data_IF_029671595685
#
_entry.id   IF_029671595685
#
_cell.length_a   1.000
_cell.length_b   1.000
_cell.length_c   1.000
_cell.angle_alpha   90.00
_cell.angle_beta   90.00
_cell.angle_gamma   90.00
#
_symmetry.space_group_name_H-M   'P 1'
#
loop_
_entity.id
_entity.type
_entity.pdbx_description
1 polymer ?
#
# COMPACT_ATOMS: atom_id res chain seq x y z
N UNK A 1 28.88 37.31 -20.04
CA UNK A 1 29.09 35.92 -20.71
C UNK A 1 29.25 34.70 -20.84
N UNK A 2 28.85 33.67 -21.17
CA UNK A 2 29.39 32.48 -21.45
C UNK A 2 28.23 31.46 -21.28
N UNK A 3 27.29 31.48 -22.05
CA UNK A 3 26.57 30.51 -22.28
C UNK A 3 26.96 28.95 -22.65
N UNK A 4 26.51 27.85 -22.31
CA UNK A 4 26.57 26.67 -22.97
C UNK A 4 24.98 25.87 -22.94
N UNK A 5 25.50 25.75 -24.20
CA UNK A 5 24.27 25.20 -25.08
C UNK A 5 23.62 23.79 -24.54
N UNK A 6 22.37 23.59 -24.50
CA UNK A 6 21.80 22.19 -24.69
C UNK A 6 22.08 21.43 -25.54
N UNK A 7 22.26 20.04 -25.40
CA UNK A 7 22.01 19.11 -26.88
C UNK A 7 21.66 17.74 -26.32
N UNK A 8 20.16 17.31 -26.84
CA UNK A 8 19.46 16.08 -26.19
C UNK A 8 20.13 14.55 -27.21
N UNK A 9 20.01 13.91 -26.49
CA UNK A 9 20.39 12.85 -27.42
C UNK A 9 18.77 11.93 -27.67
N UNK A 10 18.31 12.15 -28.84
CA UNK A 10 17.25 10.94 -29.35
C UNK A 10 18.06 10.23 -29.64
N UNK A 11 17.38 8.49 -28.68
CA UNK A 11 17.48 7.55 -29.37
C UNK A 11 15.94 7.14 -29.72
N UNK A 12 15.99 6.88 -31.30
CA UNK A 12 14.80 6.05 -31.95
C UNK A 12 15.55 4.70 -32.83
N UNK A 13 14.50 4.12 -32.78
CA UNK A 13 14.22 2.73 -33.52
C UNK A 13 14.56 1.57 -33.00
N UNK A 14 13.06 0.49 -32.70
CA UNK A 14 12.68 -0.45 -33.94
C UNK A 14 12.11 -0.84 -33.98
N UNK A 15 10.92 -0.82 -34.52
CA UNK A 15 9.86 -1.61 -34.71
C UNK A 15 10.20 -3.12 -35.02
N UNK A 16 9.46 -4.00 -34.50
CA UNK A 16 9.39 -5.58 -35.21
C UNK A 16 7.96 -5.91 -34.72
N UNK A 17 7.60 -6.23 -36.45
CA UNK A 17 6.48 -6.52 -36.79
C UNK A 17 6.25 -8.13 -35.97
N UNK A 18 5.16 -8.40 -35.68
CA UNK A 18 4.98 -9.73 -35.34
C UNK A 18 3.38 -10.42 -35.63
N UNK A 19 2.82 -10.96 -36.99
CA UNK A 19 1.84 -12.23 -37.05
C UNK A 19 1.69 -13.10 -36.11
N UNK A 20 0.12 -12.34 -36.10
CA UNK A 20 -0.89 -13.51 -35.44
C UNK A 20 -2.04 -13.85 -36.13
N UNK A 21 -2.16 -14.79 -36.64
CA UNK A 21 -3.50 -15.44 -37.63
C UNK A 21 -4.61 -15.64 -36.52
N UNK A 22 -5.78 -15.25 -37.68
CA UNK A 22 -6.72 -15.64 -36.53
C UNK A 22 -7.62 -17.26 -37.15
N UNK A 23 -7.92 -17.12 -35.65
CA UNK A 23 -9.53 -18.42 -35.48
C UNK A 23 -9.01 -19.41 -35.58
N UNK A 24 -9.89 -20.46 -34.58
CA UNK A 24 -11.35 -20.71 -34.11
C UNK A 24 -11.09 -21.83 -33.19
N UNK A 25 -12.63 -22.19 -32.52
CA UNK A 25 -13.16 -22.64 -31.12
C UNK A 25 -12.73 -24.11 -30.95
N UNK A 26 -13.03 -24.56 -29.99
CA UNK A 26 -13.63 -25.77 -29.61
C UNK A 26 -13.89 -26.06 -27.76
N UNK A 27 -15.57 -25.77 -28.05
CA UNK A 27 -16.39 -25.94 -27.49
C UNK A 27 -16.01 -27.56 -26.74
N UNK A 28 -16.22 -27.39 -25.24
CA UNK A 28 -16.36 -28.65 -24.42
C UNK A 28 -17.07 -28.41 -23.26
N UNK A 29 -18.09 -28.98 -23.10
CA UNK A 29 -19.06 -28.99 -22.17
C UNK A 29 -18.25 -29.91 -21.16
N UNK A 30 -18.68 -29.61 -19.76
CA UNK A 30 -19.53 -30.14 -18.46
C UNK A 30 -18.24 -30.98 -17.65
N UNK A 31 -17.96 -30.77 -16.32
CA UNK A 31 -18.52 -31.83 -15.41
C UNK A 31 -18.22 -31.38 -13.87
N UNK A 32 -18.92 -31.10 -12.93
CA UNK A 32 -18.12 -30.56 -11.80
C UNK A 32 -18.39 -32.17 -11.18
N UNK A 33 -17.51 -32.37 -10.17
CA UNK A 33 -17.95 -32.67 -8.79
C UNK A 33 -18.27 -32.03 -7.55
N UNK A 34 -18.96 -32.09 -6.59
CA UNK A 34 -18.80 -32.20 -5.27
C UNK A 34 -18.68 -32.91 -4.41
N UNK A 35 -17.57 -32.06 -3.61
CA UNK A 35 -17.43 -32.82 -2.28
C UNK A 35 -17.17 -32.10 -0.88
N UNK A 36 -18.51 -32.11 -0.11
CA UNK A 36 -18.50 -31.76 1.08
C UNK A 36 -17.59 -32.47 2.13
N UNK A 37 -16.77 -31.92 3.34
CA UNK A 37 -16.34 -32.67 4.26
C UNK A 37 -16.69 -31.66 5.53
N UNK A 38 -17.55 -31.59 6.15
CA UNK A 38 -17.93 -31.06 7.13
C UNK A 38 -17.04 -31.59 8.60
N UNK A 39 -15.57 -31.39 9.48
CA UNK A 39 -15.69 -31.57 10.88
C UNK A 39 -15.57 -30.18 12.15
N UNK A 40 -16.66 -30.62 12.93
CA UNK A 40 -16.56 -30.37 14.01
C UNK A 40 -15.23 -30.43 15.19
N UNK A 41 -15.04 -29.69 15.86
CA UNK A 41 -15.09 -29.94 17.07
C UNK A 41 -14.64 -28.95 18.38
N UNK A 42 -15.47 -28.26 19.08
CA UNK A 42 -15.52 -27.40 20.23
C UNK A 42 -14.77 -28.00 21.04
N UNK A 43 -14.05 -27.66 21.46
CA UNK A 43 -13.23 -27.24 23.50
C UNK A 43 -13.40 -26.08 23.49
N UNK A 44 -14.22 -26.08 25.02
CA UNK A 44 -13.95 -24.56 25.90
C UNK A 44 -12.76 -24.84 26.96
N UNK A 45 -12.35 -24.21 27.41
CA UNK A 45 -11.70 -23.91 28.55
C UNK A 45 -11.45 -22.32 28.83
N UNK A 46 -11.60 -22.24 29.91
CA UNK A 46 -11.79 -20.48 30.84
C UNK A 46 -10.29 -20.64 31.52
N UNK A 47 -10.17 -19.19 31.98
CA UNK A 47 -9.64 -18.54 33.10
C UNK A 47 -8.02 -18.47 33.15
N UNK A 48 -7.49 -17.60 32.51
CA UNK A 48 -6.97 -16.35 33.59
C UNK A 48 -6.41 -15.53 33.24
N UNK A 49 -6.22 -13.89 34.10
CA UNK A 49 -5.67 -12.32 33.68
C UNK A 49 -4.43 -12.44 34.36
N UNK A 50 -3.90 -11.76 33.51
CA UNK A 50 -3.02 -10.73 34.06
C UNK A 50 -2.76 -9.69 32.97
N UNK A 51 -3.02 -8.64 33.61
CA UNK A 51 -2.55 -6.97 32.65
C UNK A 51 -0.88 -7.15 32.55
N UNK A 52 -0.71 -6.96 31.28
CA UNK A 52 0.81 -5.88 31.16
C UNK A 52 1.09 -6.07 29.53
N UNK A 53 0.91 -4.40 29.06
CA UNK A 53 1.40 -3.95 27.94
C UNK A 53 2.05 -4.38 26.59
N UNK A 54 1.49 -5.08 25.38
CA UNK A 54 2.50 -5.03 24.30
C UNK A 54 1.71 -3.88 23.12
N UNK A 55 2.06 -3.32 22.23
CA UNK A 55 1.31 -2.69 21.04
C UNK A 55 1.59 -3.60 19.92
N UNK A 56 0.27 -3.58 19.33
CA UNK A 56 0.19 -4.38 18.18
C UNK A 56 1.19 -4.74 17.49
N UNK A 57 1.86 -5.94 17.29
CA UNK A 57 2.81 -6.31 15.80
C UNK A 57 1.21 -7.19 15.29
N UNK A 58 0.60 -6.58 14.02
CA UNK A 58 -0.21 -7.19 13.59
C UNK A 58 -0.19 -8.45 12.89
N UNK A 59 -1.13 -9.53 13.28
CA UNK A 59 -0.64 -10.94 12.87
C UNK A 59 -1.34 -10.76 11.02
N UNK A 60 -0.32 -11.35 10.21
CA UNK A 60 -0.46 -10.96 8.95
C UNK A 60 -1.07 -12.36 8.36
N UNK A 61 -2.50 -12.28 8.53
CA UNK A 61 -3.25 -13.22 7.37
C UNK A 61 -4.19 -11.86 7.21
N UNK A 62 -4.11 -10.73 7.52
CA UNK A 62 -5.45 -9.90 6.72
C UNK A 62 -4.57 -8.92 5.36
N UNK A 63 -5.48 -8.82 4.33
CA UNK A 63 -4.25 -7.80 3.49
C UNK A 63 -4.25 -6.35 4.15
N UNK A 64 -3.55 -5.60 4.19
CA UNK A 64 -3.50 -4.09 4.65
C UNK A 64 -4.86 -3.34 4.18
N UNK A 65 -5.27 -3.11 5.76
CA UNK A 65 -6.10 -2.17 5.36
C UNK A 65 -5.92 -0.88 5.00
N UNK A 66 -5.73 -0.27 3.82
CA UNK A 66 -5.47 0.65 2.98
C UNK A 66 -6.68 1.78 3.43
N UNK A 67 -6.64 2.45 5.02
CA UNK A 67 -7.45 3.07 5.21
C UNK A 67 -9.01 2.58 5.37
N UNK A 68 -9.15 1.57 5.98
CA UNK A 68 -10.69 0.70 5.99
C UNK A 68 -12.08 1.67 5.39
N UNK A 69 -12.83 1.19 4.23
CA UNK A 69 -13.82 1.46 3.91
C UNK A 69 -14.14 2.25 5.11
N UNK A 70 -14.35 1.63 6.77
CA UNK A 70 -15.25 2.32 7.99
C UNK A 70 -14.20 3.59 8.36
N UNK A 71 -13.11 3.89 8.17
CA UNK A 71 -12.84 4.90 8.72
C UNK A 71 -13.58 6.17 7.59
N UNK A 72 -13.79 6.02 6.36
CA UNK A 72 -14.13 7.00 5.47
C UNK A 72 -15.86 6.90 4.99
N UNK A 73 -16.52 5.54 5.36
CA UNK A 73 -17.81 5.66 5.90
C UNK A 73 -18.63 6.40 7.10
N UNK A 74 -17.33 6.82 8.49
CA UNK A 74 -17.50 7.88 9.21
C UNK A 74 -17.61 8.93 9.40
N UNK A 75 -18.04 9.81 8.07
CA UNK A 75 -18.51 10.93 7.43
C UNK A 75 -19.50 10.82 6.83
N UNK A 76 -19.62 10.39 5.42
CA UNK A 76 -20.49 9.99 4.58
C UNK A 76 -20.59 8.44 4.39
N UNK A 77 -21.64 7.94 4.62
CA UNK A 77 -22.19 6.22 3.80
C UNK A 77 -21.84 6.80 2.41
N UNK A 78 -21.24 5.70 1.76
CA UNK A 78 -21.20 5.17 0.36
C UNK A 78 -22.33 5.46 -0.57
N UNK A 79 -23.27 4.73 0.16
CA UNK A 79 -24.71 4.75 -0.55
C UNK A 79 -25.37 5.96 -0.87
N UNK A 80 -25.08 6.88 0.08
CA UNK A 80 -25.85 8.19 0.85
C UNK A 80 -25.16 9.26 -0.36
N UNK A 81 -23.94 9.39 -0.89
CA UNK A 81 -23.30 10.40 -1.47
C UNK A 81 -24.25 10.31 -2.61
N UNK A 82 -25.17 10.04 -3.44
CA UNK A 82 -26.10 11.09 -4.82
C UNK A 82 -26.97 11.18 -4.68
N UNK A 83 -27.69 10.76 -3.09
CA UNK A 83 -28.85 11.63 -2.45
C UNK A 83 -28.32 13.06 -2.10
N UNK A 84 -27.17 12.89 -1.52
CA UNK A 84 -26.41 14.27 -0.57
C UNK A 84 -26.43 15.24 -1.72
N UNK A 85 -25.54 14.47 -2.75
CA UNK A 85 -25.16 15.56 -3.62
C UNK A 85 -26.53 16.48 -4.48
N UNK A 86 -27.84 16.13 -4.64
CA UNK A 86 -28.69 17.01 -5.11
C UNK A 86 -29.59 17.75 -4.10
N UNK A 87 -28.72 17.59 -3.07
CA UNK A 87 -29.10 18.90 -1.85
C UNK A 87 -28.09 19.89 -1.77
N UNK A 88 -27.09 20.14 -2.97
CA UNK A 88 -26.31 21.13 -3.19
C UNK A 88 -26.84 22.24 -2.94
N UNK A 89 -25.96 23.25 -2.34
CA UNK A 89 -26.49 24.56 -1.97
C UNK A 89 -25.21 25.82 -2.27
N UNK A 90 -25.76 26.79 -2.73
CA UNK A 90 -25.16 28.02 -2.16
C UNK A 90 -25.12 28.11 -0.32
N UNK A 91 -23.81 28.11 0.32
CA UNK A 91 -23.66 28.47 1.18
C UNK A 91 -22.54 29.75 1.84
N UNK A 92 -22.97 30.63 2.85
CA UNK A 92 -22.29 31.79 2.85
C UNK A 92 -21.18 31.13 4.05
N UNK A 93 -21.46 30.58 4.81
CA UNK A 93 -20.70 30.18 5.86
C UNK A 93 -19.75 28.86 5.53
N UNK A 94 -19.29 28.58 4.44
CA UNK A 94 -18.28 27.59 3.92
C UNK A 94 -17.04 27.70 4.68
N UNK A 95 -16.98 26.27 4.91
CA UNK A 95 -15.49 26.29 5.69
C UNK A 95 -14.28 26.36 4.23
N UNK A 96 -13.03 27.14 5.11
CA UNK A 96 -12.40 27.03 3.58
C UNK A 96 -11.07 26.00 3.59
N UNK A 97 -11.35 25.24 2.10
CA UNK A 97 -10.75 24.43 1.65
C UNK A 97 -9.55 24.73 0.70
N UNK A 98 -9.49 26.06 0.11
CA UNK A 98 -8.46 26.34 -0.64
C UNK A 98 -7.26 26.12 0.12
N UNK A 99 -6.27 25.76 -1.23
CA UNK A 99 -4.74 25.78 -0.79
C UNK A 99 -3.93 23.93 -1.15
N UNK A 100 -2.99 23.68 -0.97
CA UNK A 100 -2.51 22.45 -1.09
C UNK A 100 -2.59 21.28 0.14
N UNK A 101 -2.99 20.32 -0.31
CA UNK A 101 -3.58 19.28 0.92
C UNK A 101 -2.56 18.04 0.20
N UNK A 102 -1.77 17.57 1.53
CA UNK A 102 -1.04 16.32 1.16
C UNK A 102 -1.76 15.05 2.34
N UNK A 103 -1.85 14.33 1.50
CA UNK A 103 -2.41 12.76 2.77
C UNK A 103 -1.23 12.52 3.51
N UNK A 104 -2.00 11.90 4.78
CA UNK A 104 -1.19 11.89 5.86
C UNK A 104 -1.85 10.52 6.76
N UNK A 105 -1.28 10.14 7.55
CA UNK A 105 -2.01 8.87 8.63
C UNK A 105 -1.43 7.86 7.44
N UNK A 106 -0.81 7.13 6.58
CA UNK A 106 -0.84 6.08 5.70
C UNK A 106 0.46 5.94 5.28
N UNK A 107 0.79 5.01 4.51
CA UNK A 107 1.83 4.31 4.08
C UNK A 107 2.27 5.23 3.20
N UNK A 108 3.98 5.94 3.11
CA UNK A 108 4.66 6.37 2.16
C UNK A 108 4.55 6.22 0.81
N UNK A 109 4.35 4.98 0.70
CA UNK A 109 4.04 4.73 -0.77
C UNK A 109 2.70 5.09 -1.24
N UNK A 110 2.43 5.02 -0.10
CA UNK A 110 0.36 5.70 -0.57
C UNK A 110 0.20 6.61 -0.44
N UNK A 111 -0.46 7.84 -1.62
CA UNK A 111 -0.40 8.87 -1.16
C UNK A 111 -1.58 9.99 -1.83
N UNK A 112 -1.49 11.37 -2.05
CA UNK A 112 -1.63 12.64 -2.39
C UNK A 112 -2.22 13.98 -2.77
N UNK A 113 -1.54 14.44 -3.42
CA UNK A 113 -1.69 15.43 -3.30
C UNK A 113 -2.96 16.46 -4.24
N UNK A 114 -3.62 17.21 -3.47
CA UNK A 114 -4.54 17.87 -4.01
C UNK A 114 -4.14 19.71 -3.99
N UNK A 115 -4.49 20.14 -4.91
CA UNK A 115 -4.32 21.41 -4.59
C UNK A 115 -6.05 21.52 -5.02
N UNK A 116 -6.60 23.31 -4.58
CA UNK A 116 -7.79 23.60 -4.28
C UNK A 116 -7.83 25.18 -4.30
N UNK A 117 -8.73 25.31 -5.91
CA UNK A 117 -8.70 26.93 -5.96
C UNK A 117 -10.07 27.54 -6.40
N UNK A 118 -10.43 28.58 -6.44
CA UNK A 118 -11.17 29.41 -6.92
C UNK A 118 -12.57 28.74 -6.10
N UNK A 119 -12.78 29.02 -4.60
CA UNK A 119 -13.93 29.01 -3.83
C UNK A 119 -14.52 29.95 -4.04
N UNK A 120 -15.72 29.63 -4.02
CA UNK A 120 -16.96 30.55 -3.92
C UNK A 120 -18.08 30.29 -2.86
N UNK A 121 -18.99 30.62 -2.67
CA UNK A 121 -20.12 30.14 -1.89
C UNK A 121 -20.83 28.92 -2.34
N UNK A 122 -20.87 28.68 -3.87
CA UNK A 122 -21.47 27.27 -4.36
C UNK A 122 -20.31 26.59 -4.09
N UNK A 123 -19.20 26.36 -4.52
CA UNK A 123 -18.38 25.37 -4.98
C UNK A 123 -17.13 25.81 -5.40
N UNK A 124 -15.93 24.87 -5.35
CA UNK A 124 -14.45 25.10 -5.34
C UNK A 124 -14.11 24.06 -6.79
N UNK A 125 -12.63 24.39 -7.29
CA UNK A 125 -12.08 23.67 -7.76
C UNK A 125 -10.93 23.24 -7.79
N UNK A 126 -10.67 21.58 -7.90
CA UNK A 126 -9.63 20.83 -7.40
C UNK A 126 -8.94 20.22 -8.49
N UNK A 127 -7.89 20.20 -8.34
CA UNK A 127 -6.97 18.96 -8.64
C UNK A 127 -6.08 18.33 -8.34
N UNK A 128 -5.91 16.95 -8.21
CA UNK A 128 -5.33 16.05 -7.52
C UNK A 128 -4.34 14.78 -8.14
N UNK A 129 -3.61 14.27 -7.51
CA UNK A 129 -2.19 13.61 -8.33
C UNK A 129 -2.43 12.38 -7.04
N UNK A 130 -2.71 11.01 -7.40
CA UNK A 130 -2.64 9.65 -6.67
C UNK A 130 -1.30 9.16 -6.82
N UNK A 131 -1.71 8.42 -5.50
CA UNK A 131 -0.05 7.27 -5.55
C UNK A 131 -0.75 6.00 -4.92
N UNK A 132 -0.22 4.67 -5.50
CA UNK A 132 -0.69 3.64 -4.87
C UNK A 132 1.05 2.46 -4.98
N UNK A 133 2.01 2.63 -4.34
CA UNK A 133 3.03 1.96 -4.95
C UNK A 133 3.39 2.60 -6.23
N UNK A 134 3.80 1.46 -7.19
CA UNK A 134 4.24 2.30 -8.72
C UNK A 134 2.71 2.64 -9.34
N UNK A 135 1.72 2.72 -9.07
CA UNK A 135 0.88 3.55 -9.60
C UNK A 135 0.18 4.41 -8.99
N UNK A 136 0.07 5.42 -10.04
CA UNK A 136 -0.42 6.38 -10.19
C UNK A 136 -1.80 6.96 -10.85
N UNK A 137 -2.63 8.11 -10.36
CA UNK A 137 -3.72 8.22 -10.95
C UNK A 137 -4.10 9.79 -10.84
N UNK A 138 -4.32 10.71 -11.68
CA UNK A 138 -4.71 12.28 -11.50
C UNK A 138 -6.73 11.96 -11.29
N UNK A 139 -7.05 13.52 -10.50
CA UNK A 139 -8.35 13.82 -10.39
C UNK A 139 -8.33 15.33 -10.65
N UNK A 140 -9.45 16.08 -11.39
CA UNK A 140 -9.81 17.03 -11.42
C UNK A 140 -11.12 17.25 -11.55
N UNK A 141 -11.77 18.44 -11.34
CA UNK A 141 -12.97 18.75 -11.14
C UNK A 141 -13.45 20.14 -10.32
N UNK A 142 -14.59 19.87 -10.40
CA UNK A 142 -15.59 20.96 -9.55
C UNK A 142 -16.22 20.49 -8.41
N UNK A 143 -16.37 20.47 -7.14
CA UNK A 143 -16.92 20.67 -6.42
C UNK A 143 -17.76 21.47 -5.81
N UNK A 144 -18.99 21.18 -5.73
CA UNK A 144 -19.76 21.60 -5.10
C UNK A 144 -20.46 21.44 -3.39
N UNK A 145 -20.91 22.40 -2.84
CA UNK A 145 -21.35 22.29 -0.97
C UNK A 145 -22.24 22.19 -0.95
N UNK A 146 -22.45 20.93 -0.39
CA UNK A 146 -24.00 20.40 0.25
C UNK A 146 -24.01 20.78 1.57
N UNK A 147 -23.07 21.02 2.24
CA UNK A 147 -22.97 21.72 3.55
C UNK A 147 -21.75 22.46 3.83
N UNK A 148 -21.62 23.59 5.40
CA UNK A 148 -21.10 24.00 5.21
C UNK A 148 -19.21 23.43 5.25
N UNK A 149 -19.03 22.33 5.85
CA UNK A 149 -18.10 21.35 5.59
C UNK A 149 -17.98 20.86 4.91
N UNK A 150 -18.54 20.45 4.00
CA UNK A 150 -18.77 19.37 2.71
C UNK A 150 -18.65 19.38 1.78
N UNK A 151 -17.89 19.43 0.43
CA UNK A 151 -18.30 18.92 -0.88
C UNK A 151 -18.11 18.68 -1.68
N UNK A 152 -19.00 18.32 -2.70
CA UNK A 152 -18.80 16.68 -3.68
C UNK A 152 -18.96 17.54 -4.95
N UNK A 153 -17.64 16.56 -5.94
CA UNK A 153 -17.81 16.59 -6.94
C UNK A 153 -18.33 15.54 -7.50
N UNK A 154 -18.68 15.45 -8.76
CA UNK A 154 -19.57 14.07 -9.17
C UNK A 154 -18.73 14.37 -10.67
N UNK A 155 -18.70 13.06 -11.34
CA UNK A 155 -17.94 12.56 -12.77
C UNK A 155 -19.55 11.87 -13.26
N UNK A 156 -19.51 12.89 -14.64
CA UNK A 156 -20.76 12.61 -14.95
C UNK A 156 -20.42 11.58 -16.11
N UNK A 157 -19.45 11.09 -16.56
CA UNK A 157 -18.94 10.10 -17.61
C UNK A 157 -19.26 8.50 -16.67
N UNK A 158 -18.73 8.32 -15.63
CA UNK A 158 -18.36 7.15 -15.24
C UNK A 158 -19.90 7.28 -13.43
N UNK A 159 -20.37 7.80 -13.61
CA UNK A 159 -21.66 8.16 -12.55
C UNK A 159 -20.80 8.23 -11.36
N UNK A 160 -19.58 8.30 -10.93
CA UNK A 160 -19.09 8.31 -9.66
C UNK A 160 -18.99 9.58 -8.71
N UNK A 161 -18.49 9.88 -7.89
CA UNK A 161 -18.21 10.89 -6.93
C UNK A 161 -17.10 11.12 -6.28
N UNK A 162 -17.06 12.41 -6.02
CA UNK A 162 -15.56 12.10 -4.80
C UNK A 162 -15.79 13.46 -3.78
N UNK A 163 -16.01 13.09 -2.28
CA UNK A 163 -16.14 14.04 -1.48
C UNK A 163 -15.43 13.89 -0.83
N UNK A 164 -15.26 15.88 -0.05
CA UNK A 164 -14.32 16.42 0.55
C UNK A 164 -15.09 17.00 1.66
N UNK A 165 -14.40 16.46 3.08
CA UNK A 165 -15.23 17.02 4.29
C UNK A 165 -14.07 17.79 5.10
N UNK A 166 -14.25 18.90 5.66
CA UNK A 166 -13.27 19.37 6.78
C UNK A 166 -13.73 19.07 8.39
N UNK A 167 -13.00 18.42 8.80
CA UNK A 167 -13.33 18.26 10.85
C UNK A 167 -12.03 18.66 11.02
N UNK A 168 -12.39 19.57 12.09
CA UNK A 168 -10.99 20.41 12.89
C UNK A 168 -9.99 20.56 12.38
N UNK A 169 -10.04 20.94 10.95
CA UNK A 169 -8.73 21.46 10.31
C UNK A 169 -8.08 20.44 9.37
N UNK A 170 -8.54 18.99 9.22
CA UNK A 170 -7.68 18.42 8.36
C UNK A 170 -8.84 17.81 7.43
N UNK A 171 -8.77 17.47 6.38
CA UNK A 171 -9.45 17.46 4.94
C UNK A 171 -9.87 15.46 5.29
N UNK A 172 -10.62 15.03 5.06
CA UNK A 172 -11.69 13.58 4.84
C UNK A 172 -11.39 13.50 3.12
N UNK A 173 -10.89 12.78 2.57
CA UNK A 173 -11.23 12.58 0.73
C UNK A 173 -12.02 11.02 0.77
N UNK A 174 -13.07 11.12 0.04
CA UNK A 174 -13.53 9.37 0.02
C UNK A 174 -14.06 9.97 -1.55
N UNK A 175 -14.31 8.41 -2.32
CA UNK A 175 -14.60 8.17 -3.17
C UNK A 175 -15.98 7.34 -3.41
N UNK A 176 -17.04 7.22 -4.40
CA UNK A 176 -18.01 6.43 -4.27
C UNK A 176 -18.17 6.12 -5.87
N UNK A 177 -18.98 5.01 -6.22
CA UNK A 177 -18.50 4.30 -7.56
C UNK A 177 -17.48 4.72 -8.12
N UNK A 178 -17.02 4.96 -9.10
CA UNK A 178 -16.30 4.39 -10.34
C UNK A 178 -15.00 6.26 -10.38
N UNK A 179 -16.14 7.17 -9.90
CA UNK A 179 -14.88 8.39 -9.67
C UNK A 179 -14.00 8.44 -8.82
N UNK A 180 -12.53 8.20 -9.60
CA UNK A 180 -11.68 8.77 -8.18
C UNK A 180 -10.57 7.39 -8.15
N UNK A 181 -11.70 6.34 -8.65
CA UNK A 181 -11.32 5.08 -8.99
C UNK A 181 -10.25 4.94 -10.30
N UNK A 182 -8.88 5.67 -10.15
CA UNK A 182 -7.74 5.66 -10.96
C UNK A 182 -6.99 4.39 -11.55
N UNK A 183 -7.97 3.20 -11.56
CA UNK A 183 -7.49 1.79 -11.42
C UNK A 183 -6.51 1.41 -10.92
N UNK A 184 -5.65 0.05 -10.61
CA UNK A 184 -4.53 -0.28 -10.11
C UNK A 184 -4.74 0.02 -8.60
N UNK A 185 -5.80 -0.22 -7.74
CA UNK A 185 -5.99 0.59 -6.44
C UNK A 185 -5.25 2.21 -6.21
N UNK A 186 -5.47 2.37 -7.02
CA UNK A 186 -5.20 4.21 -7.12
C UNK A 186 -6.36 4.77 -6.57
N UNK A 187 -6.26 5.63 -5.69
CA UNK A 187 -7.75 5.99 -4.85
C UNK A 187 -7.37 7.89 -3.77
N UNK A 188 -8.03 8.19 -4.51
CA UNK A 188 -8.30 10.10 -3.32
C UNK A 188 -8.66 9.21 -2.12
N UNK A 189 -8.85 8.40 -1.35
CA UNK A 189 -9.36 8.14 0.02
C UNK A 189 -8.22 8.45 1.06
N UNK A 190 -8.46 9.27 2.07
CA UNK A 190 -7.87 9.00 3.06
C UNK A 190 -7.85 10.29 3.46
N UNK A 191 -7.46 10.74 4.55
CA UNK A 191 -6.65 12.29 5.36
C UNK A 191 -6.20 13.27 4.69
N UNK A 192 -6.33 14.14 5.16
CA UNK A 192 -5.19 14.97 3.91
C UNK A 192 -5.18 16.22 4.74
N UNK A 193 -3.60 16.64 4.91
CA UNK A 193 -3.48 18.02 5.94
C UNK A 193 -2.71 19.28 4.97
N UNK A 194 -2.55 20.38 5.52
CA UNK A 194 -2.03 21.52 4.89
C UNK A 194 -0.68 21.40 5.98
N UNK A 195 -0.52 20.67 7.08
CA UNK A 195 0.76 20.65 7.94
C UNK A 195 2.13 20.16 7.47
N UNK A 196 2.54 19.06 8.27
CA UNK A 196 3.66 18.01 8.18
C UNK A 196 2.83 16.38 8.48
N UNK A 197 3.13 15.92 7.28
CA UNK A 197 2.97 14.77 6.90
C UNK A 197 3.56 13.64 7.63
N UNK A 198 2.77 12.38 8.10
CA UNK A 198 3.09 11.53 9.13
C UNK A 198 2.54 10.26 8.17
N UNK A 199 4.09 9.39 8.36
CA UNK A 199 3.61 7.88 7.52
C UNK A 199 3.78 6.92 8.47
N UNK A 200 2.63 5.91 8.36
CA UNK A 200 3.03 5.29 9.22
C UNK A 200 3.47 3.90 9.18
N UNK A 201 4.39 4.03 8.33
CA UNK A 201 6.13 2.84 8.11
C UNK A 201 7.22 3.90 8.36
N UNK A 202 7.21 5.02 8.71
CA UNK A 202 8.25 5.76 9.40
C UNK A 202 9.08 5.76 10.68
N UNK A 203 10.45 4.75 10.03
CA UNK A 203 11.21 4.49 11.47
C UNK A 203 11.01 2.49 11.19
N UNK A 204 10.17 2.17 10.29
CA UNK A 204 10.02 0.70 10.07
C UNK A 204 11.29 -0.17 9.62
N UNK A 205 12.56 0.33 9.42
CA UNK A 205 13.93 -0.34 9.41
C UNK A 205 14.27 -0.78 10.85
N UNK A 206 14.14 0.41 11.82
CA UNK A 206 14.63 0.29 13.44
C UNK A 206 14.12 -0.50 14.18
N UNK A 207 12.51 -0.41 13.78
CA UNK A 207 11.54 -1.51 14.58
C UNK A 207 11.86 -2.72 13.85
N UNK A 208 12.38 -3.24 12.65
CA UNK A 208 11.98 -4.41 12.51
C UNK A 208 13.57 -4.70 12.97
N UNK A 209 14.62 -4.04 12.78
CA UNK A 209 15.64 -4.82 13.23
C UNK A 209 16.77 -4.12 14.11
N UNK A 210 17.47 -4.44 14.32
CA UNK A 210 18.61 -4.37 14.95
C UNK A 210 20.05 -3.93 14.60
N UNK A 211 20.53 -3.06 15.03
CA UNK A 211 21.89 -2.19 14.46
C UNK A 211 23.19 -3.61 14.17
N UNK A 212 23.14 -4.74 15.01
CA UNK A 212 23.73 -5.99 14.73
C UNK A 212 23.38 -6.23 13.31
N UNK A 213 22.06 -6.69 13.18
CA UNK A 213 21.34 -7.79 12.37
C UNK A 213 21.30 -6.93 11.32
N UNK A 214 21.50 -5.43 10.97
CA UNK A 214 21.41 -4.58 9.89
C UNK A 214 23.28 -4.73 9.28
N UNK A 215 24.03 -4.80 10.38
CA UNK A 215 25.28 -5.06 10.01
C UNK A 215 25.61 -6.06 9.37
N UNK A 216 24.87 -7.31 10.01
CA UNK A 216 24.95 -8.85 9.35
C UNK A 216 24.39 -8.61 7.80
N UNK A 217 23.46 -7.91 7.71
CA UNK A 217 23.32 -8.10 6.04
C UNK A 217 23.91 -7.65 5.40
N UNK A 218 24.12 -6.38 5.83
CA UNK A 218 25.57 -5.19 5.25
C UNK A 218 26.22 -6.49 4.79
N UNK A 219 26.77 -7.25 5.32
CA UNK A 219 28.50 -7.94 5.25
C UNK A 219 27.88 -9.25 4.29
N UNK A 220 26.54 -9.57 4.47
CA UNK A 220 26.51 -10.92 3.99
C UNK A 220 25.97 -10.83 2.34
N UNK A 221 25.35 -9.37 2.00
CA UNK A 221 24.92 -9.38 0.51
C UNK A 221 25.76 -7.75 0.08
N UNK A 222 25.56 -7.80 -1.55
CA UNK A 222 26.57 -6.28 -1.73
C UNK A 222 25.31 -5.72 -1.94
N UNK A 223 26.02 -4.24 -1.65
CA UNK A 223 25.70 -2.87 -1.84
C UNK A 223 24.59 -2.54 -2.47
N UNK A 224 24.59 -3.06 -3.56
CA UNK A 224 23.52 -3.08 -4.47
C UNK A 224 22.07 -3.40 -4.07
N UNK A 225 22.46 -4.64 -3.91
CA UNK A 225 21.24 -5.76 -3.28
C UNK A 225 20.79 -5.23 -2.26
N UNK A 226 21.61 -4.93 -0.85
CA UNK A 226 21.47 -3.71 0.16
C UNK A 226 20.72 -2.95 0.39
N UNK A 227 20.64 -1.72 -0.86
CA UNK A 227 19.89 -0.47 -1.20
C UNK A 227 18.87 -0.94 -1.75
N UNK A 228 18.82 -1.33 -3.36
CA UNK A 228 17.88 -1.58 -4.10
C UNK A 228 16.59 -2.83 -3.80
N UNK A 229 17.15 -3.62 -3.30
CA UNK A 229 15.97 -4.70 -2.85
C UNK A 229 16.21 -4.28 -1.23
N UNK A 230 16.79 -4.59 -0.37
CA UNK A 230 16.71 -5.03 1.00
C UNK A 230 16.10 -3.54 1.79
N UNK A 231 16.47 -2.44 1.65
CA UNK A 231 16.59 -1.36 2.11
C UNK A 231 15.23 -0.66 1.38
N UNK A 232 14.67 -0.51 -0.05
CA UNK A 232 13.80 -0.15 -0.52
C UNK A 232 12.64 -0.93 0.10
N UNK A 233 12.97 -2.75 -0.30
CA UNK A 233 11.58 -3.07 0.02
C UNK A 233 10.92 -3.10 1.67
N UNK A 234 11.90 -3.09 2.44
CA UNK A 234 11.92 -2.80 4.06
C UNK A 234 11.03 -1.13 4.01
N UNK A 235 10.98 -0.56 3.48
CA UNK A 235 11.35 1.18 3.50
C UNK A 235 9.88 1.42 2.42
N UNK A 236 9.65 0.98 1.58
CA UNK A 236 9.38 1.41 0.12
C UNK A 236 7.61 0.04 0.55
N UNK A 237 7.86 -0.94 1.29
CA UNK A 237 7.40 -2.03 0.85
C UNK A 237 6.47 -2.95 1.77
N UNK A 238 5.83 -3.70 2.17
CA UNK A 238 4.79 -4.50 3.21
C UNK A 238 6.07 -5.34 3.86
N UNK A 239 5.93 -5.16 5.15
CA UNK A 239 6.70 -5.62 6.27
C UNK A 239 6.49 -6.86 7.28
N UNK A 240 6.42 -8.05 7.18
CA UNK A 240 6.12 -8.74 8.30
C UNK A 240 6.90 -9.43 8.64
N UNK A 241 6.33 -9.32 10.57
CA UNK A 241 7.56 -10.00 11.40
C UNK A 241 6.65 -11.22 11.80
N UNK A 242 7.55 -11.80 11.84
CA UNK A 242 7.20 -13.20 13.12
C UNK A 242 8.34 -13.98 13.94
N UNK A 243 8.22 -13.36 14.87
CA UNK A 243 8.78 -13.99 16.20
C UNK A 243 8.46 -15.18 16.70
N UNK A 244 9.13 -15.94 17.29
CA UNK A 244 9.10 -17.10 18.16
C UNK A 244 8.95 -18.39 17.22
N UNK A 245 9.74 -18.29 15.79
CA UNK A 245 10.03 -19.42 15.02
C UNK A 245 10.71 -20.07 15.67
N UNK A 246 11.38 -21.17 14.88
CA UNK A 246 12.36 -22.37 15.28
C UNK A 246 12.86 -23.17 14.13
N UNK A 247 13.92 -23.44 14.00
CA UNK A 247 14.11 -24.42 12.73
C UNK A 247 14.25 -25.74 13.12
N UNK A 248 14.26 -26.45 12.22
CA UNK A 248 14.34 -27.71 12.37
C UNK A 248 15.50 -28.54 13.24
N UNK A 249 16.48 -27.90 13.68
CA UNK A 249 17.26 -27.86 14.71
C UNK A 249 16.91 -27.28 15.92
N UNK A 250 15.67 -27.05 16.00
CA UNK A 250 15.54 -26.79 17.49
C UNK A 250 15.91 -25.15 17.71
N UNK A 251 16.59 -24.20 16.97
CA UNK A 251 17.53 -23.20 17.29
C UNK A 251 16.06 -22.13 16.99
N UNK A 252 15.79 -20.87 17.51
CA UNK A 252 14.94 -19.67 17.98
C UNK A 252 15.40 -18.92 16.89
N UNK A 253 14.62 -18.45 16.06
CA UNK A 253 14.81 -17.59 15.01
C UNK A 253 13.68 -16.42 14.68
N UNK A 254 14.27 -14.94 14.43
CA UNK A 254 12.88 -14.08 13.90
C UNK A 254 12.95 -14.57 11.95
N UNK A 255 11.60 -14.39 11.73
CA UNK A 255 11.35 -14.80 10.27
C UNK A 255 10.98 -13.60 9.72
N UNK A 256 11.26 -12.94 9.08
CA UNK A 256 11.23 -11.36 8.02
C UNK A 256 10.43 -11.85 6.91
N UNK A 257 9.40 -11.81 6.17
CA UNK A 257 9.01 -11.86 5.41
C UNK A 257 8.87 -10.00 4.71
N UNK A 258 9.29 -9.72 3.29
CA UNK A 258 8.87 -8.34 2.82
C UNK A 258 8.73 -8.75 1.42
N UNK A 259 7.94 -7.64 0.61
CA UNK A 259 7.17 -7.42 -0.61
C UNK A 259 7.31 -5.95 -1.15
N UNK A 260 7.10 -5.67 -2.40
CA UNK A 260 6.44 -4.37 -2.73
C UNK A 260 5.13 -4.55 -3.87
N UNK A 261 4.16 -4.22 -3.16
CA UNK A 261 2.92 -3.99 -3.65
C UNK A 261 3.17 -3.60 -4.95
N UNK A 262 2.34 -4.66 -6.35
CA UNK A 262 2.35 -3.88 -8.01
C UNK A 262 4.39 -3.85 -8.53
N UNK A 263 4.90 -4.12 -7.18
CA UNK A 263 6.84 -4.16 -7.80
C UNK A 263 7.07 -5.68 -7.87
N UNK A 264 5.92 -6.64 -8.46
CA UNK A 264 5.79 -8.13 -8.33
C UNK A 264 7.35 -8.48 -8.82
N UNK A 265 7.63 -9.47 -7.96
CA UNK A 265 9.06 -10.26 -7.42
C UNK A 265 9.97 -9.70 -7.04
N UNK A 266 9.63 -7.90 -6.18
CA UNK A 266 10.50 -7.37 -5.72
C UNK A 266 10.35 -7.40 -3.94
N UNK A 267 11.25 -7.81 -3.11
CA UNK A 267 11.09 -8.24 -1.89
C UNK A 267 12.42 -8.92 -1.59
N UNK A 268 12.43 -9.44 0.27
CA UNK A 268 12.97 -10.50 0.47
C UNK A 268 12.23 -11.41 1.70
N UNK A 269 13.05 -12.76 2.05
CA UNK A 269 12.83 -13.34 2.96
C UNK A 269 13.99 -13.91 3.71
N UNK A 270 13.98 -13.67 5.09
CA UNK A 270 14.90 -13.49 6.28
C UNK A 270 14.84 -14.29 7.30
N UNK A 271 15.46 -15.48 7.45
CA UNK A 271 15.89 -15.82 8.80
C UNK A 271 16.88 -15.40 9.62
N UNK A 272 17.06 -14.72 10.86
CA UNK A 272 17.78 -14.68 11.67
C UNK A 272 17.55 -15.48 12.92
N UNK A 273 18.87 -15.99 13.30
CA UNK A 273 18.60 -17.15 14.22
C UNK A 273 19.58 -16.50 15.59
N UNK A 274 18.86 -16.58 16.54
CA UNK A 274 19.68 -16.10 17.89
C UNK A 274 21.52 -16.76 18.15
N UNK A 275 21.60 -17.71 17.17
CA UNK A 275 23.13 -18.14 17.24
C UNK A 275 23.54 -17.33 16.20
N UNK A 276 23.59 -16.41 15.64
CA UNK A 276 24.41 -15.70 14.96
C UNK A 276 24.52 -16.23 13.44
N UNK A 277 23.79 -17.33 12.85
CA UNK A 277 23.41 -17.78 11.66
C UNK A 277 22.15 -16.52 10.83
N UNK A 278 21.99 -16.22 9.62
CA UNK A 278 21.69 -15.85 8.93
C UNK A 278 21.12 -16.46 7.33
N UNK A 279 20.12 -16.82 7.09
CA UNK A 279 19.46 -17.03 5.74
C UNK A 279 19.09 -15.73 4.99
N UNK A 280 19.21 -15.64 3.77
CA UNK A 280 18.29 -14.04 3.36
C UNK A 280 18.36 -14.79 1.69
N UNK A 281 16.64 -14.82 1.41
CA UNK A 281 16.29 -14.99 -0.18
C UNK A 281 16.04 -13.72 -0.80
N UNK A 282 16.71 -12.74 -1.66
CA UNK A 282 16.40 -11.84 -2.47
C UNK A 282 15.40 -12.15 -3.47
N UNK A 283 14.29 -11.56 -3.50
CA UNK A 283 14.03 -11.46 -4.86
C UNK A 283 13.90 -10.22 -5.60
N UNK A 284 14.66 -10.04 -6.69
CA UNK A 284 14.42 -9.10 -8.02
C UNK A 284 13.98 -9.66 -9.20
N UNK A 285 13.35 -9.49 -9.80
CA UNK A 285 12.18 -9.19 -10.43
C UNK A 285 12.47 -10.64 -11.83
N UNK A 286 13.80 -10.62 -11.99
CA UNK A 286 14.53 -11.75 -12.85
C UNK A 286 14.71 -12.84 -12.27
N UNK A 287 15.59 -13.01 -11.17
CA UNK A 287 15.81 -14.02 -10.57
C UNK A 287 16.04 -13.86 -8.40
N UNK A 288 15.87 -14.82 -8.16
CA UNK A 288 15.90 -15.07 -6.61
C UNK A 288 17.51 -15.45 -6.39
N UNK A 289 18.44 -14.87 -5.04
CA UNK A 289 19.48 -14.37 -4.94
C UNK A 289 19.55 -15.31 -3.62
N UNK A 290 20.07 -16.32 -3.33
CA UNK A 290 20.16 -16.93 -1.67
C UNK A 290 21.22 -16.21 -1.16
N UNK A 291 21.50 -15.99 0.09
CA UNK A 291 22.81 -15.66 1.19
C UNK A 291 22.72 -16.39 2.19
N UNK A 292 23.71 -16.53 2.72
CA UNK A 292 24.00 -17.10 4.04
C UNK A 292 25.03 -17.26 4.73
N UNK A 293 25.69 -16.84 5.99
CA UNK A 293 26.62 -17.12 6.58
C UNK A 293 27.02 -18.76 7.75
N UNK A 294 25.37 -19.50 7.29
CA UNK A 294 25.88 -20.51 7.81
C UNK A 294 26.66 -21.67 6.55
N UNK A 295 28.13 -21.78 6.92
CA UNK A 295 28.98 -22.62 6.09
C UNK A 295 28.94 -24.01 6.16
N UNK A 296 27.96 -24.57 7.04
CA UNK A 296 27.42 -25.90 6.87
C UNK A 296 26.16 -26.11 5.27
N UNK A 297 25.27 -24.84 5.76
CA UNK A 297 24.29 -25.03 4.39
C UNK A 297 24.69 -24.92 3.59
N UNK A 298 24.10 -26.13 2.40
CA UNK A 298 24.30 -26.47 1.07
C UNK A 298 23.81 -25.89 0.21
N UNK A 299 21.90 -25.78 0.89
CA UNK A 299 20.61 -25.41 -0.40
C UNK A 299 20.98 -23.79 -0.50
N UNK A 300 20.02 -23.97 -1.61
CA UNK A 300 19.75 -22.21 -2.48
C UNK A 300 18.64 -21.96 -1.70
N UNK A 301 17.71 -23.01 -0.80
CA UNK A 301 16.28 -22.13 -0.56
C UNK A 301 16.92 -22.29 1.18
N UNK A 302 15.48 -21.39 1.52
CA UNK A 302 15.43 -20.66 3.04
C UNK A 302 15.01 -22.40 3.69
N UNK A 303 15.94 -22.06 5.48
CA UNK A 303 15.45 -23.49 6.21
C UNK A 303 14.03 -23.33 6.35
N UNK A 304 13.20 -24.45 6.87
CA UNK A 304 12.43 -24.40 6.75
C UNK A 304 11.84 -24.14 8.31
N UNK A 305 11.28 -23.01 8.56
CA UNK A 305 10.52 -22.18 9.73
C UNK A 305 9.31 -22.90 10.07
N UNK A 306 8.96 -23.07 11.52
CA UNK A 306 7.79 -23.39 12.54
C UNK A 306 7.12 -22.49 13.37
N UNK A 307 5.92 -22.76 13.88
CA UNK A 307 5.94 -22.29 15.25
C UNK A 307 6.52 -22.79 16.60
N UNK A 308 6.89 -22.35 17.57
CA UNK A 308 7.23 -22.90 18.69
C UNK A 308 6.17 -23.98 19.21
#
# INVERSE_FOLDING_TARGET
MNKKTILPIMLAAALLTGCATKAEPTDKEFTSPDSSTQVSTEMTSEVASSEETVAAVTDASEPIDVTSQEDINKYIEVETIAPIYETRKSTETATNFEGQWQQTNNHSSIGGDITISDQDKEKFSFKGEFYYFSHTGDAEGVAYFVSDNTAIYKDEEYDGYIFFHMNDGEMFVGCAGTAGMMGMAVSPNGEYTTGEVVHTNEGIMEETYTDNELKLIKELITEDEYKDVFEFSTDEGVVSLYDDKVLGDGAKCKYVDSFVPTMGGLGYELVLVEDGRAYILLHNYSEDIFYTNDTNWTSQELPEVSLE
#
